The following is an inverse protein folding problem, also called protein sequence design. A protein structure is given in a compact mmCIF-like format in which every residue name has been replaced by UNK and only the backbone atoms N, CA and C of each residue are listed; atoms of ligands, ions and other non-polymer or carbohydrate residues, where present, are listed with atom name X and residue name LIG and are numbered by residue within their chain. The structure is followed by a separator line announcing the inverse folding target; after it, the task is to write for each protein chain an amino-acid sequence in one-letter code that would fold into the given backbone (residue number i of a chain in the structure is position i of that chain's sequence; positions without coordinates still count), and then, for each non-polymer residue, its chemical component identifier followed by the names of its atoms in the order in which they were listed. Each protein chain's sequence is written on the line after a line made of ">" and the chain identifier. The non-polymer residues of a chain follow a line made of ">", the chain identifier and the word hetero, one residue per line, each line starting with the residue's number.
data_IF_633743439094
#
_entry.id   IF_633743439094
#
_cell.length_a   1.000
_cell.length_b   1.000
_cell.length_c   1.000
_cell.angle_alpha   90.00
_cell.angle_beta   90.00
_cell.angle_gamma   90.00
#
_symmetry.space_group_name_H-M   'P 1'
#
loop_
_entity.id
_entity.type
_entity.pdbx_description
1 polymer ?
#
# COMPACT_ATOMS: atom_id res chain seq x y z
N UNK A 1 -1.83 -12.78 -17.63
CA UNK A 1 -1.98 -11.69 -17.95
C UNK A 1 -2.00 -10.79 -16.06
N UNK A 2 -1.31 -10.21 -15.82
CA UNK A 2 -1.06 -9.57 -14.23
C UNK A 2 -2.30 -9.07 -14.01
N UNK A 3 -3.52 -9.71 -12.58
CA UNK A 3 -4.25 -8.24 -12.22
C UNK A 3 -4.05 -7.35 -12.14
N UNK A 4 -2.79 -7.61 -10.91
CA UNK A 4 -2.11 -5.84 -10.00
C UNK A 4 -0.98 -6.21 -9.85
N UNK A 5 -0.28 -5.03 -10.68
CA UNK A 5 1.52 -5.21 -10.47
C UNK A 5 1.37 -3.86 -9.33
N UNK A 6 2.22 -4.05 -8.81
CA UNK A 6 2.63 -2.93 -7.65
C UNK A 6 3.89 -2.99 -7.59
N UNK A 7 4.15 -1.36 -7.51
CA UNK A 7 5.78 -0.59 -7.87
C UNK A 7 6.59 0.05 -6.26
N UNK A 8 7.32 -0.02 -5.94
CA UNK A 8 7.29 0.92 -4.49
C UNK A 8 8.12 -0.14 -3.33
N UNK A 9 8.57 0.28 -1.77
CA UNK A 9 9.31 -0.80 -1.21
C UNK A 9 9.00 -1.78 -1.12
N UNK A 10 9.52 -2.35 0.18
CA UNK A 10 9.72 -3.73 0.41
C UNK A 10 10.09 -4.08 1.88
N UNK A 11 10.51 -4.06 2.74
CA UNK A 11 11.25 -3.53 3.93
C UNK A 11 11.11 -4.71 5.27
N UNK A 12 11.94 -4.91 6.07
CA UNK A 12 11.43 -5.23 7.59
C UNK A 12 10.78 -4.33 8.70
N UNK A 13 10.54 -4.95 9.12
CA UNK A 13 9.27 -3.72 10.08
C UNK A 13 9.83 -4.60 11.33
N UNK A 14 11.47 -4.27 12.24
CA UNK A 14 11.54 -4.77 13.45
C UNK A 14 10.67 -4.26 14.62
N UNK A 15 9.68 -5.13 14.91
CA UNK A 15 8.82 -4.81 15.70
C UNK A 15 9.67 -5.59 17.44
N UNK A 16 9.33 -4.41 18.16
CA UNK A 16 9.40 -4.67 19.75
C UNK A 16 8.74 -5.73 20.69
N UNK A 17 8.83 -7.07 20.59
CA UNK A 17 7.99 -8.38 21.40
C UNK A 17 8.77 -8.75 22.28
N UNK A 18 9.26 -7.72 23.39
CA UNK A 18 9.35 -8.10 24.45
C UNK A 18 11.17 -7.58 25.26
N UNK A 19 11.28 -8.58 26.17
CA UNK A 19 12.77 -8.17 26.67
C UNK A 19 13.04 -10.03 26.93
N UNK A 20 14.20 -9.84 26.89
CA UNK A 20 15.14 -11.23 27.61
C UNK A 20 14.68 -11.25 29.25
N UNK A 21 15.04 -12.28 29.67
CA UNK A 21 15.42 -12.53 31.64
C UNK A 21 16.16 -11.31 31.95
N UNK A 22 17.35 -10.72 31.13
CA UNK A 22 18.16 -10.09 31.30
C UNK A 22 18.10 -8.86 30.82
N UNK A 23 16.60 -8.08 30.70
CA UNK A 23 16.41 -6.75 29.79
C UNK A 23 16.39 -6.46 28.65
N UNK A 24 17.07 -7.55 27.58
CA UNK A 24 17.68 -6.91 26.49
C UNK A 24 16.03 -6.93 25.40
N UNK A 25 16.00 -6.27 24.76
CA UNK A 25 15.12 -5.99 23.90
C UNK A 25 15.05 -7.03 22.89
N UNK A 26 13.84 -7.59 22.61
CA UNK A 26 13.59 -8.82 21.75
C UNK A 26 12.89 -7.99 20.53
N UNK A 27 13.25 -8.58 19.15
CA UNK A 27 12.53 -7.44 18.18
C UNK A 27 12.35 -8.88 16.98
N UNK A 28 10.61 -8.88 16.74
CA UNK A 28 10.14 -9.76 15.57
C UNK A 28 10.48 -9.00 14.43
N UNK A 29 11.50 -9.49 13.34
CA UNK A 29 11.23 -9.01 11.92
C UNK A 29 10.19 -9.47 10.99
N UNK A 30 9.31 -8.57 11.05
CA UNK A 30 7.73 -8.42 10.00
C UNK A 30 8.47 -8.17 9.11
N UNK A 31 7.81 -8.74 7.64
CA UNK A 31 7.57 -8.31 6.57
C UNK A 31 6.65 -7.54 5.82
N UNK A 32 7.25 -6.16 5.79
CA UNK A 32 6.30 -4.94 5.82
C UNK A 32 6.60 -3.84 3.92
N UNK A 33 6.32 -3.13 3.80
CA UNK A 33 6.22 -2.14 2.89
C UNK A 33 4.65 -2.21 2.10
N UNK A 34 4.33 -0.77 2.53
CA UNK A 34 2.72 -0.90 1.78
C UNK A 34 2.19 -1.41 0.61
N UNK A 35 2.96 -1.11 -0.68
CA UNK A 35 2.70 -1.80 -2.09
C UNK A 35 2.80 -3.38 -1.84
N UNK A 36 3.74 -4.38 -1.24
CA UNK A 36 4.04 -5.70 -1.19
C UNK A 36 2.96 -5.96 -0.15
N UNK A 37 2.52 -5.26 0.58
CA UNK A 37 1.11 -5.90 1.65
C UNK A 37 0.04 -5.94 0.61
N UNK A 38 0.25 -4.84 -0.36
CA UNK A 38 -1.54 -4.83 -1.01
C UNK A 38 -1.12 -5.84 -1.65
N UNK A 39 -0.38 -6.26 -2.61
CA UNK A 39 -0.26 -7.14 -3.51
C UNK A 39 -0.14 -8.63 -2.82
N UNK A 40 0.46 -8.49 -1.31
CA UNK A 40 0.18 -10.33 -0.84
C UNK A 40 -1.51 -9.99 -0.67
N UNK A 41 -2.42 -9.07 -0.24
CA UNK A 41 -3.45 -9.30 0.32
C UNK A 41 -4.65 -9.02 -0.55
N UNK A 42 -3.87 -8.46 -2.44
CA UNK A 42 -4.85 -9.10 -3.08
C UNK A 42 -4.68 -10.53 -3.67
N UNK A 43 -3.52 -11.05 -3.64
CA UNK A 43 -2.91 -12.51 -3.75
C UNK A 43 -3.52 -13.58 -3.22
N UNK A 44 -3.42 -13.31 -1.68
CA UNK A 44 -4.50 -14.11 -0.53
C UNK A 44 -6.09 -14.36 -1.35
N UNK A 45 -6.84 -13.10 -1.89
CA UNK A 45 -7.91 -12.94 -1.89
C UNK A 45 -8.45 -13.22 -3.50
N UNK A 46 -7.24 -13.74 -4.02
CA UNK A 46 -7.12 -14.56 -5.69
C UNK A 46 -7.06 -13.66 -6.52
N UNK A 47 -6.55 -12.44 -6.62
CA UNK A 47 -5.71 -11.88 -7.78
C UNK A 47 -4.59 -12.52 -8.14
N UNK A 48 -4.25 -12.48 -9.43
CA UNK A 48 -2.95 -12.45 -9.98
C UNK A 48 -2.16 -11.59 -9.58
N UNK A 49 -1.09 -11.43 -8.80
CA UNK A 49 -0.41 -9.97 -8.55
C UNK A 49 0.83 -10.00 -9.00
N UNK A 50 1.83 -9.40 -9.45
CA UNK A 50 3.49 -9.11 -9.15
C UNK A 50 3.65 -7.38 -8.26
N UNK A 51 5.45 -7.59 -8.18
CA UNK A 51 5.52 -6.95 -7.43
C UNK A 51 6.64 -6.69 -8.20
N UNK A 52 7.03 -5.63 -8.18
CA UNK A 52 8.20 -4.01 -8.14
C UNK A 52 8.92 -3.62 -7.41
N UNK A 53 10.33 -3.75 -7.26
CA UNK A 53 10.83 -3.20 -6.04
C UNK A 53 12.72 -3.51 -6.64
N UNK A 54 12.96 -3.34 -5.10
CA UNK A 54 14.47 -3.71 -5.06
C UNK A 54 15.33 -3.84 -3.62
N UNK A 55 15.89 -4.73 -3.23
CA UNK A 55 16.10 -5.42 -2.08
C UNK A 55 17.73 -5.74 -1.88
N UNK A 56 17.97 -5.27 -0.78
CA UNK A 56 19.54 -5.84 -0.53
C UNK A 56 20.11 -7.17 -0.88
N UNK A 57 21.22 -7.13 -0.91
CA UNK A 57 22.17 -8.89 -0.98
C UNK A 57 22.37 -8.89 0.28
N UNK A 58 21.22 -9.37 0.95
CA UNK A 58 21.26 -9.57 2.18
C UNK A 58 20.52 -10.46 2.30
N UNK A 59 20.17 -11.28 3.89
CA UNK A 59 19.20 -12.34 4.49
C UNK A 59 17.68 -11.70 4.64
N UNK A 60 17.92 -10.67 4.49
CA UNK A 60 16.39 -9.66 4.56
C UNK A 60 15.72 -9.44 3.39
N UNK A 61 16.76 -9.47 2.41
CA UNK A 61 15.98 -9.28 0.79
C UNK A 61 16.06 -11.15 0.47
N UNK A 62 16.71 -11.69 0.77
CA UNK A 62 16.46 -13.01 0.33
C UNK A 62 15.02 -13.95 1.06
N UNK A 63 15.12 -13.51 2.12
CA UNK A 63 13.19 -13.66 3.24
C UNK A 63 12.48 -12.71 2.47
N UNK A 64 12.53 -11.29 2.09
CA UNK A 64 11.33 -10.96 1.93
C UNK A 64 10.88 -11.38 0.08
N UNK A 65 11.69 -11.77 -0.36
CA UNK A 65 11.91 -12.31 -1.72
C UNK A 65 10.65 -13.83 -1.74
N UNK A 66 11.39 -14.49 -0.51
CA UNK A 66 10.65 -15.69 0.10
C UNK A 66 9.65 -15.69 -0.15
N UNK A 67 9.04 -14.54 0.64
CA UNK A 67 8.32 -14.39 1.48
C UNK A 67 6.68 -13.89 0.48
N UNK A 68 7.11 -12.83 -0.14
CA UNK A 68 5.97 -12.52 -1.55
C UNK A 68 5.95 -13.57 -2.13
N UNK A 69 6.86 -14.24 -2.98
CA UNK A 69 6.72 -15.71 -4.00
C UNK A 69 5.85 -17.02 -2.77
N UNK A 70 5.64 -17.48 -1.69
CA UNK A 70 5.30 -17.71 -0.40
C UNK A 70 3.64 -17.70 -0.48
N UNK A 71 3.50 -16.44 -0.84
CA UNK A 71 2.35 -15.97 -0.86
C UNK A 71 1.69 -15.90 -2.41
N UNK A 72 1.86 -16.30 -3.22
CA UNK A 72 1.92 -16.52 -4.76
C UNK A 72 1.59 -14.47 -5.68
N UNK A 73 2.64 -13.94 -4.79
CA UNK A 73 3.28 -12.89 -5.60
C UNK A 73 4.23 -13.17 -6.93
N UNK A 74 3.90 -12.47 -8.19
CA UNK A 74 5.02 -12.97 -8.72
C UNK A 74 6.28 -11.77 -8.64
N UNK A 75 7.56 -12.31 -8.05
CA UNK A 75 8.22 -11.43 -7.87
C UNK A 75 9.88 -11.29 -9.00
N UNK A 76 8.77 -11.68 -9.70
CA UNK A 76 9.96 -11.46 -11.18
C UNK A 76 10.60 -9.52 -11.28
N UNK A 77 9.43 -9.06 -10.78
CA UNK A 77 10.37 -7.73 -10.69
C UNK A 77 10.87 -7.24 -9.49
N UNK A 78 11.48 -8.04 -8.59
CA UNK A 78 12.65 -7.91 -7.44
C UNK A 78 13.77 -7.67 -8.44
N UNK A 79 14.27 -6.81 -8.06
CA UNK A 79 15.87 -6.57 -8.29
C UNK A 79 17.00 -6.75 -6.92
N UNK A 80 18.17 -7.31 -6.90
CA UNK A 80 18.60 -6.77 -6.02
C UNK A 80 20.18 -5.90 -6.11
N UNK A 81 20.12 -4.92 -5.03
CA UNK A 81 21.05 -4.34 -4.85
C UNK A 81 22.60 -4.82 -4.28
N UNK A 82 23.30 -4.77 -5.05
CA UNK A 82 24.57 -5.38 -4.54
C UNK A 82 25.23 -4.62 -3.40
N UNK A 83 25.28 -3.04 -3.35
CA UNK A 83 26.21 -2.71 -2.23
C UNK A 83 25.08 -1.84 -1.28
N UNK A 84 23.81 -1.47 -1.42
CA UNK A 84 23.11 -0.74 -0.31
C UNK A 84 22.07 -2.20 0.39
N UNK A 85 21.67 -2.08 1.46
CA UNK A 85 21.10 -3.43 2.31
C UNK A 85 19.54 -2.97 2.08
N UNK A 86 18.74 -3.92 2.61
CA UNK A 86 17.68 -4.36 2.41
C UNK A 86 16.95 -3.16 3.58
N UNK A 87 16.05 -2.17 3.49
CA UNK A 87 15.79 -1.14 4.13
C UNK A 87 14.75 -2.00 5.67
N UNK A 88 15.44 -1.11 7.16
CA UNK A 88 14.77 -1.34 8.13
C UNK A 88 13.82 -0.68 9.00
N UNK A 89 12.65 -0.87 9.14
CA UNK A 89 12.06 0.14 10.16
C UNK A 89 12.06 -0.79 11.31
N UNK A 90 12.36 0.40 12.12
CA UNK A 90 12.60 -0.11 13.52
C UNK A 90 11.36 0.60 14.22
N UNK A 91 10.30 -0.54 15.15
CA UNK A 91 9.13 0.49 15.69
C UNK A 91 9.38 -0.21 16.77
N UNK A 92 9.53 0.69 17.85
CA UNK A 92 10.10 0.55 19.34
C UNK A 92 8.97 0.95 20.13
N UNK A 93 8.76 0.51 21.78
CA UNK A 93 7.57 1.40 22.42
C UNK A 93 8.67 1.94 23.46
N UNK A 94 8.13 3.39 23.22
CA UNK A 94 8.83 4.37 24.21
C UNK A 94 8.65 4.41 25.94
N UNK A 95 9.14 4.99 26.69
CA UNK A 95 8.34 4.80 28.34
C UNK A 95 7.05 4.83 28.37
N UNK A 96 6.36 5.43 27.90
CA UNK A 96 4.84 5.45 27.73
C UNK A 96 3.79 4.43 27.24
N UNK A 97 4.71 3.41 26.41
CA UNK A 97 4.02 2.51 25.87
C UNK A 97 3.46 2.92 23.92
N UNK A 98 3.85 4.36 24.07
CA UNK A 98 3.94 4.43 22.12
C UNK A 98 4.74 4.31 21.48
N UNK A 99 4.00 4.02 20.35
CA UNK A 99 5.23 3.54 18.90
C UNK A 99 5.62 4.33 18.60
N UNK A 100 7.22 4.11 18.44
CA UNK A 100 8.43 5.18 17.66
C UNK A 100 8.67 4.38 16.33
N UNK A 101 9.07 5.10 15.41
CA UNK A 101 9.88 4.68 14.49
C UNK A 101 10.82 4.91 13.53
N UNK A 102 11.64 4.21 13.50
CA UNK A 102 13.34 4.99 13.00
C UNK A 102 13.28 3.96 11.91
N UNK A 103 13.40 4.93 10.50
CA UNK A 103 13.78 4.24 9.60
C UNK A 103 15.21 3.87 9.48
N UNK A 104 16.03 3.21 8.83
CA UNK A 104 17.34 2.64 8.47
C UNK A 104 17.44 2.36 6.90
N UNK A 105 17.57 3.48 6.34
CA UNK A 105 16.97 3.98 4.59
C UNK A 105 17.97 4.95 3.72
N UNK A 106 19.55 5.48 4.38
CA UNK A 106 20.48 5.86 3.53
C UNK A 106 21.45 5.08 4.07
N UNK A 107 22.18 4.65 3.04
CA UNK A 107 21.59 4.30 1.66
C UNK A 107 20.65 3.02 1.96
N UNK A 108 19.47 3.04 1.16
CA UNK A 108 18.88 1.57 1.20
C UNK A 108 18.71 1.28 -0.30
N UNK A 109 18.24 -0.31 -0.57
CA UNK A 109 18.09 -0.75 -1.73
C UNK A 109 16.98 -0.16 -2.60
N UNK A 110 15.63 -0.01 -1.99
CA UNK A 110 14.47 0.55 -2.41
C UNK A 110 14.36 2.42 -3.20
N UNK A 111 15.08 2.59 -2.51
CA UNK A 111 15.83 3.96 -3.07
C UNK A 111 16.47 3.91 -4.49
N UNK A 112 17.42 3.23 -4.85
CA UNK A 112 17.95 2.78 -5.86
C UNK A 112 17.40 2.01 -6.84
N UNK A 113 16.15 1.91 -6.90
CA UNK A 113 15.03 1.49 -8.00
C UNK A 113 15.29 2.42 -8.76
N UNK A 114 15.75 1.64 -9.98
CA UNK A 114 15.67 3.13 -11.36
C UNK A 114 14.71 2.24 -12.59
N UNK A 115 14.85 3.25 -13.96
CA UNK A 115 13.76 2.14 -14.65
C UNK A 115 14.51 1.10 -15.57
N UNK A 116 15.48 0.79 -15.55
CA UNK A 116 16.76 0.04 -16.00
C UNK A 116 15.99 -1.38 -15.12
N UNK A 117 15.81 -1.53 -14.01
CA UNK A 117 15.05 -2.44 -12.78
C UNK A 117 13.87 -2.71 -13.18
N UNK A 118 12.72 -1.98 -13.78
CA UNK A 118 11.56 -1.97 -14.17
C UNK A 118 11.15 -3.10 -15.59
N UNK A 119 10.87 -4.42 -15.12
CA UNK A 119 10.53 -5.36 -16.32
C UNK A 119 9.18 -4.59 -16.97
N UNK A 120 9.17 -4.22 -18.52
CA UNK A 120 8.15 -3.33 -19.32
C UNK A 120 7.38 -4.54 -19.35
N UNK A 121 7.51 -5.19 -19.48
CA UNK A 121 6.45 -6.81 -19.51
C UNK A 121 5.49 -7.07 -18.45
N UNK A 122 5.72 -6.35 -17.35
CA UNK A 122 4.71 -6.72 -16.19
C UNK A 122 3.95 -5.08 -16.25
N UNK A 123 4.45 -4.45 -17.02
CA UNK A 123 3.63 -3.05 -17.19
C UNK A 123 2.91 -2.95 -18.29
N UNK A 124 2.92 -3.48 -19.26
CA UNK A 124 2.65 -3.88 -20.68
C UNK A 124 1.36 -4.92 -20.62
N UNK A 125 1.38 -5.40 -19.44
CA UNK A 125 0.65 -6.79 -19.03
C UNK A 125 -0.10 -6.88 -17.66
N UNK A 126 -0.34 -5.71 -16.98
CA UNK A 126 -1.12 -5.27 -15.81
C UNK A 126 -2.38 -4.71 -15.78
N UNK A 127 -3.80 -5.22 -15.53
CA UNK A 127 -4.62 -4.45 -15.36
C UNK A 127 -4.87 -3.22 -14.04
N UNK A 128 -3.81 -3.81 -13.33
CA UNK A 128 -3.58 -2.50 -12.74
C UNK A 128 -2.32 -2.18 -11.98
N UNK A 129 -1.70 -0.84 -12.20
CA UNK A 129 -1.00 -0.47 -11.75
C UNK A 129 -0.58 0.04 -10.22
N UNK A 130 -0.19 0.03 -9.08
CA UNK A 130 -0.20 0.71 -7.86
C UNK A 130 0.93 0.76 -7.25
N UNK A 131 1.08 2.27 -6.92
CA UNK A 131 2.42 2.57 -5.99
C UNK A 131 1.73 3.36 -4.71
N UNK A 132 2.82 3.71 -3.85
CA UNK A 132 2.59 4.14 -2.90
C UNK A 132 3.43 5.12 -2.65
N UNK A 133 3.87 6.75 -1.77
CA UNK A 133 4.24 7.79 -1.61
C UNK A 133 5.63 7.52 -1.03
N UNK A 134 5.83 6.35 -0.55
CA UNK A 134 7.56 6.27 0.04
C UNK A 134 8.28 6.27 -0.73
N UNK A 135 8.14 5.30 -2.45
CA UNK A 135 9.03 5.09 -3.47
C UNK A 135 9.32 6.56 -4.00
N UNK A 136 8.30 7.93 -3.45
CA UNK A 136 8.30 9.43 -3.88
C UNK A 136 9.14 10.28 -3.19
N UNK A 137 10.08 10.01 -1.97
CA UNK A 137 10.82 10.34 -0.65
C UNK A 137 12.66 10.40 -1.67
N UNK A 138 12.94 10.15 -2.62
CA UNK A 138 13.95 10.11 -3.24
C UNK A 138 14.29 9.67 -4.65
N UNK A 139 15.05 10.25 -5.44
CA UNK A 139 15.82 9.62 -6.86
C UNK A 139 16.62 8.52 -6.88
N UNK A 140 16.43 7.22 -7.79
CA UNK A 140 15.66 7.37 -8.29
C UNK A 140 14.36 6.97 -8.87
N UNK A 141 14.10 6.24 -7.29
CA UNK A 141 13.02 5.48 -7.62
C UNK A 141 11.92 6.43 -7.39
N UNK A 142 11.89 7.82 -7.28
CA UNK A 142 10.60 8.72 -7.22
C UNK A 142 10.44 8.49 -8.86
N UNK A 143 11.46 9.34 -9.92
CA UNK A 143 11.06 9.03 -11.15
C UNK A 143 11.05 7.45 -11.99
N UNK A 144 11.48 6.65 -11.20
CA UNK A 144 10.96 5.02 -11.77
C UNK A 144 9.81 4.57 -11.85
N UNK A 145 9.16 5.56 -10.22
CA UNK A 145 7.57 5.13 -9.87
C UNK A 145 7.21 5.86 -10.87
N UNK A 146 7.18 6.60 -10.83
CA UNK A 146 6.12 7.68 -11.87
C UNK A 146 6.22 7.85 -13.34
N UNK A 147 7.14 7.11 -14.00
CA UNK A 147 7.67 6.77 -15.45
C UNK A 147 6.67 5.47 -15.66
N UNK A 148 6.93 4.24 -14.79
CA UNK A 148 6.60 3.00 -14.48
C UNK A 148 4.56 3.10 -14.34
N UNK A 149 4.44 4.16 -14.23
CA UNK A 149 2.65 4.08 -13.82
C UNK A 149 2.44 5.08 -15.12
N UNK A 150 3.13 6.24 -15.74
CA UNK A 150 2.77 6.19 -17.28
C UNK A 150 2.81 6.01 -17.75
N UNK A 151 3.60 4.65 -17.90
CA UNK A 151 4.06 3.72 -18.81
C UNK A 151 2.64 2.46 -19.18
N UNK A 152 2.47 1.93 -17.56
CA UNK A 152 0.81 1.04 -17.53
C UNK A 152 -0.20 2.21 -17.81
N UNK A 153 -0.37 3.06 -17.41
CA UNK A 153 -1.01 4.01 -18.15
C UNK A 153 -1.47 3.99 -19.57
N UNK A 154 -0.16 4.24 -20.59
CA UNK A 154 -0.33 4.72 -21.85
C UNK A 154 -0.66 3.48 -22.21
N UNK A 155 -0.28 2.04 -21.43
CA UNK A 155 -0.89 0.69 -21.93
C UNK A 155 -2.31 0.29 -21.64
N UNK A 156 -3.00 1.21 -21.10
CA UNK A 156 -4.55 1.23 -21.26
C UNK A 156 -4.50 0.31 -19.16
N UNK A 157 -3.70 0.34 -18.57
CA UNK A 157 -3.64 -0.54 -17.13
C UNK A 157 -4.47 1.54 -16.43
N UNK A 158 -5.22 0.60 -15.51
CA UNK A 158 -5.72 1.60 -14.70
C UNK A 158 -4.66 1.94 -13.16
N UNK A 159 -4.28 3.10 -12.68
CA UNK A 159 -3.29 3.45 -11.96
C UNK A 159 -3.82 3.80 -10.51
N UNK A 160 -3.79 3.18 -9.82
CA UNK A 160 -3.96 3.04 -8.29
C UNK A 160 -3.10 3.49 -7.26
N UNK A 161 -3.52 4.52 -6.29
CA UNK A 161 -2.30 5.06 -5.99
C UNK A 161 -3.01 5.34 -3.85
N UNK A 162 -1.87 5.06 -3.17
CA UNK A 162 -2.11 5.29 -1.84
C UNK A 162 -0.84 6.09 -1.57
N UNK A 163 -1.23 7.10 -0.84
CA UNK A 163 0.11 7.60 -0.59
C UNK A 163 0.78 7.41 0.82
N UNK A 164 0.27 6.91 1.90
CA UNK A 164 0.85 6.18 3.08
C UNK A 164 1.68 6.78 3.58
N UNK A 165 1.34 8.09 3.97
CA UNK A 165 2.29 9.19 4.11
C UNK A 165 3.13 8.60 5.66
N UNK A 166 3.79 8.93 5.58
CA UNK A 166 5.10 9.18 6.75
C UNK A 166 6.10 9.80 6.76
N UNK A 167 5.85 10.79 7.48
CA UNK A 167 6.33 12.47 7.89
C UNK A 167 7.81 12.15 7.98
N UNK A 168 8.32 11.07 8.61
CA UNK A 168 9.85 10.90 9.14
C UNK A 168 10.61 10.49 7.61
N UNK A 169 10.13 10.15 6.66
CA UNK A 169 10.67 10.25 5.42
C UNK A 169 10.94 11.09 4.57
N UNK A 170 10.42 12.51 4.77
CA UNK A 170 10.09 14.04 4.01
C UNK A 170 10.82 14.61 4.86
N UNK A 171 11.91 15.59 3.96
CA UNK A 171 12.23 16.91 4.98
C UNK A 171 11.60 17.56 5.44
N UNK A 172 10.21 17.80 4.83
CA UNK A 172 9.13 18.77 5.27
C UNK A 172 8.01 18.53 5.13
N UNK A 173 6.66 19.12 5.53
CA UNK A 173 5.17 18.77 5.16
C UNK A 173 5.13 19.16 3.71
N UNK A 174 5.76 20.46 3.49
CA UNK A 174 5.55 21.48 2.23
C UNK A 174 5.96 20.42 0.87
N UNK A 175 7.49 19.81 1.18
CA UNK A 175 7.91 19.19 0.04
C UNK A 175 6.76 17.78 -0.17
N UNK A 176 6.27 16.82 0.92
CA UNK A 176 5.91 15.98 0.81
C UNK A 176 4.48 15.87 0.25
N UNK A 177 3.48 16.75 0.82
CA UNK A 177 2.42 17.26 0.03
C UNK A 177 2.62 17.44 -1.21
N UNK A 178 3.66 18.53 -1.87
CA UNK A 178 3.74 18.53 -3.00
C UNK A 178 3.82 17.47 -4.23
N UNK A 179 4.72 16.59 -3.88
CA UNK A 179 5.33 15.00 -4.68
C UNK A 179 4.09 14.12 -4.10
N UNK A 180 3.38 14.03 -3.35
CA UNK A 180 2.28 13.38 -3.46
C UNK A 180 1.31 13.60 -3.84
N UNK A 181 0.63 14.84 -4.21
CA UNK A 181 0.46 15.85 -5.58
C UNK A 181 -0.14 15.28 -6.34
N UNK A 182 2.02 15.76 -6.66
CA UNK A 182 1.74 15.79 -8.46
C UNK A 182 1.19 13.94 -9.18
N UNK A 183 1.13 13.13 -8.75
CA UNK A 183 0.64 12.04 -9.62
C UNK A 183 -0.45 12.44 -9.71
N UNK A 184 -1.68 12.86 -8.63
CA UNK A 184 -2.93 12.81 -9.03
C UNK A 184 -3.72 12.82 -10.25
N UNK A 185 -3.07 13.90 -11.61
CA UNK A 185 -3.71 13.82 -12.86
C UNK A 185 -3.71 12.53 -13.62
N UNK A 186 -2.82 11.68 -13.28
CA UNK A 186 -2.81 10.24 -13.26
C UNK A 186 -3.30 9.26 -13.11
N UNK A 187 -3.94 9.36 -11.22
CA UNK A 187 -4.53 8.25 -11.03
C UNK A 187 -5.96 8.24 -11.39
N UNK A 188 -6.50 6.86 -11.08
CA UNK A 188 -7.75 6.46 -11.67
C UNK A 188 -8.75 6.29 -10.06
N UNK A 189 -7.81 5.78 -8.98
CA UNK A 189 -8.14 5.22 -7.87
C UNK A 189 -7.32 5.80 -7.18
N UNK A 190 -7.82 6.51 -6.15
CA UNK A 190 -6.93 6.96 -4.62
C UNK A 190 -7.57 6.21 -3.40
N UNK A 191 -6.83 5.89 -2.57
CA UNK A 191 -7.11 5.38 -0.59
C UNK A 191 -6.28 6.63 -0.40
N UNK A 192 -7.09 7.33 0.66
CA UNK A 192 -6.28 8.28 1.47
C UNK A 192 -6.81 7.64 3.04
N UNK A 193 -6.48 7.95 3.93
CA UNK A 193 -6.75 7.65 5.12
C UNK A 193 -7.22 9.41 5.69
N UNK A 194 -8.44 9.23 6.99
CA UNK A 194 -9.29 10.35 7.16
C UNK A 194 -7.71 11.23 7.89
N UNK A 195 -6.81 11.19 8.10
CA UNK A 195 -5.48 11.47 8.93
C UNK A 195 -4.93 12.08 7.44
N UNK A 196 -4.83 11.55 6.19
CA UNK A 196 -4.42 12.24 5.50
C UNK A 196 -5.13 13.11 4.32
N UNK A 197 -6.39 13.04 4.38
CA UNK A 197 -7.32 13.82 3.75
C UNK A 197 -7.23 15.09 3.75
N UNK A 198 -6.97 15.55 5.13
CA UNK A 198 -6.81 17.44 5.05
C UNK A 198 -5.39 17.53 5.21
N UNK A 199 -4.33 16.76 5.15
CA UNK A 199 -3.03 16.89 4.66
C UNK A 199 -2.99 17.42 3.24
N UNK A 200 -3.76 16.36 2.36
CA UNK A 200 -3.45 16.82 0.80
C UNK A 200 -4.94 17.87 0.12
N UNK A 201 -5.70 18.08 1.08
CA UNK A 201 -6.88 19.04 0.79
C UNK A 201 -7.19 19.81 1.16
N UNK A 202 -6.38 20.20 2.59
CA UNK A 202 -7.13 21.31 3.63
C UNK A 202 -8.26 21.00 4.41
N UNK A 203 -8.94 19.88 4.02
CA UNK A 203 -10.37 19.62 4.25
C UNK A 203 -10.45 17.66 5.47
N UNK A 204 -11.36 18.44 6.36
CA UNK A 204 -11.19 17.09 7.11
C UNK A 204 -13.08 16.29 7.08
N UNK A 205 -13.31 17.06 6.32
CA UNK A 205 -15.33 16.34 6.11
C UNK A 205 -14.44 15.49 4.55
N UNK A 206 -14.98 14.60 4.81
CA UNK A 206 -14.59 13.40 3.29
C UNK A 206 -15.16 13.70 2.32
N UNK A 207 -16.78 14.65 2.38
CA UNK A 207 -17.11 14.59 1.37
C UNK A 207 -16.78 15.87 0.13
N UNK A 208 -16.17 17.16 1.39
CA UNK A 208 -15.50 17.86 0.47
C UNK A 208 -14.36 17.95 0.01
N UNK A 209 -13.63 17.13 1.13
CA UNK A 209 -12.28 16.71 0.26
C UNK A 209 -11.95 15.63 -0.71
N UNK A 210 -12.68 14.70 -0.44
CA UNK A 210 -13.04 13.34 -1.76
C UNK A 210 -13.36 14.60 -2.77
N UNK A 211 -14.09 15.83 -3.13
CA UNK A 211 -14.41 16.34 -4.32
C UNK A 211 -12.82 17.15 -4.51
N UNK A 212 -12.46 17.70 -3.90
CA UNK A 212 -10.91 18.47 -4.43
C UNK A 212 -9.94 17.39 -4.57
N UNK A 213 -9.87 16.04 -3.94
CA UNK A 213 -9.12 15.27 -4.80
C UNK A 213 -9.71 14.51 -6.57
N UNK A 214 -11.28 14.69 -6.56
CA UNK A 214 -11.57 13.94 -8.15
C UNK A 214 -11.69 15.28 -9.10
N UNK A 215 -11.50 16.70 -8.52
CA UNK A 215 -11.02 17.89 -9.58
C UNK A 215 -9.42 17.48 -10.10
N UNK A 216 -8.85 16.68 -9.83
CA UNK A 216 -7.63 16.33 -10.18
C UNK A 216 -7.31 15.57 -10.70
N UNK A 217 -8.52 14.96 -11.09
CA UNK A 217 -8.74 13.74 -12.06
C UNK A 217 -9.01 12.34 -11.52
N UNK A 218 -9.00 12.25 -10.36
CA UNK A 218 -9.28 11.09 -9.82
C UNK A 218 -10.37 10.56 -10.01
N UNK A 219 -10.84 9.40 -10.73
CA UNK A 219 -12.67 9.04 -10.75
C UNK A 219 -13.32 8.08 -9.28
N UNK A 220 -12.55 7.25 -8.17
CA UNK A 220 -12.89 6.94 -7.68
C UNK A 220 -11.51 6.93 -6.02
N UNK A 221 -12.31 8.14 -5.36
CA UNK A 221 -11.77 8.45 -4.02
C UNK A 221 -11.89 7.78 -3.28
N UNK A 222 -11.10 6.63 -2.34
CA UNK A 222 -12.03 5.81 -0.85
C UNK A 222 -11.03 6.70 0.28
N UNK A 223 -11.74 7.16 1.67
CA UNK A 223 -11.45 7.47 2.24
C UNK A 223 -11.59 6.44 3.98
N UNK A 224 -10.98 6.16 4.07
CA UNK A 224 -10.64 5.07 5.01
C UNK A 224 -10.96 6.41 6.33
N UNK A 225 -11.86 5.73 6.94
CA UNK A 225 -12.25 5.88 8.72
C UNK A 225 -11.68 5.26 9.65
N UNK A 226 -11.21 4.46 9.89
CA UNK A 226 -10.67 3.71 10.79
C UNK A 226 -11.73 2.50 10.76
N UNK A 227 -12.42 2.67 12.40
CA UNK A 227 -13.71 1.76 12.74
C UNK A 227 -14.65 2.07 11.89
N UNK A 228 -15.03 3.17 11.67
CA UNK A 228 -15.87 3.73 11.11
C UNK A 228 -16.21 3.17 9.48
N UNK A 229 -15.32 2.69 8.77
CA UNK A 229 -15.26 1.90 8.01
C UNK A 229 -14.48 2.91 6.74
N UNK A 230 -15.45 3.11 5.34
CA UNK A 230 -14.78 3.94 4.30
C UNK A 230 -16.01 4.96 3.76
N UNK A 231 -15.91 5.74 3.02
CA UNK A 231 -16.38 6.75 2.09
C UNK A 231 -15.87 6.68 0.97
N UNK A 232 -16.61 6.92 0.17
CA UNK A 232 -16.20 6.89 -1.22
C UNK A 232 -16.88 8.25 -2.19
N UNK A 233 -16.15 8.25 -3.02
CA UNK A 233 -16.43 8.84 -4.62
C UNK A 233 -16.60 8.74 -5.43
N UNK A 234 -17.33 8.26 -6.40
CA UNK A 234 -17.23 7.74 -7.56
C UNK A 234 -18.53 8.21 -8.70
N UNK A 235 -17.73 9.11 -9.67
CA UNK A 235 -18.53 9.36 -10.96
C UNK A 235 -19.60 10.77 -10.46
N UNK A 236 -19.11 11.44 -9.46
CA UNK A 236 -20.07 12.09 -8.42
C UNK A 236 -20.78 11.49 -7.91
N UNK A 237 -21.11 10.48 -7.23
CA UNK A 237 -21.76 9.85 -6.57
C UNK A 237 -20.85 10.28 -5.47
N UNK A 238 -21.35 10.27 -4.18
CA UNK A 238 -20.57 9.63 -2.44
C UNK A 238 -21.79 8.80 -2.16
N UNK A 239 -21.14 7.96 -1.01
CA UNK A 239 -21.57 7.46 -0.07
C UNK A 239 -20.38 6.68 1.34
N UNK A 240 -20.95 6.14 1.90
CA UNK A 240 -19.92 5.33 3.56
C UNK A 240 -20.99 4.10 3.39
N UNK A 241 -19.63 3.15 3.53
CA UNK A 241 -20.01 1.82 4.10
C UNK A 241 -19.54 1.99 5.35
N UNK A 242 -20.29 0.94 6.37
CA UNK A 242 -19.80 0.77 7.82
C UNK A 242 -18.57 0.00 8.11
N UNK A 243 -18.10 0.15 8.98
CA UNK A 243 -16.57 -0.80 8.95
C UNK A 243 -17.44 -2.62 9.68
N UNK A 244 -16.47 -2.97 9.78
CA UNK A 244 -16.76 -4.24 10.66
C UNK A 244 -16.20 -4.44 12.19
N UNK A 245 -17.04 -4.25 13.09
CA UNK A 245 -16.38 -3.94 14.56
C UNK A 245 -15.20 -5.52 14.41
N UNK A 246 -14.31 -4.96 15.17
CA UNK A 246 -13.48 -6.35 15.71
C UNK A 246 -12.31 -5.93 17.21
N UNK A 247 -12.08 -7.25 17.42
CA UNK A 247 -11.16 -6.68 18.90
C UNK A 247 -9.94 -6.25 18.08
N UNK A 248 -9.06 -5.10 18.60
CA UNK A 248 -7.41 -4.81 17.85
C UNK A 248 -6.94 -5.40 18.16
N UNK A 249 -6.16 -5.97 17.57
CA UNK A 249 -4.63 -6.57 18.52
C UNK A 249 -3.73 -5.89 17.29
N UNK A 250 -3.50 -5.06 15.99
CA UNK A 250 -2.54 -4.15 15.26
C UNK A 250 -3.67 -4.03 14.12
N UNK A 251 -3.21 -2.76 13.82
CA UNK A 251 -3.93 -1.60 13.38
C UNK A 251 -2.80 -1.90 11.80
N UNK A 252 -1.58 -2.37 12.15
CA UNK A 252 -0.63 -2.65 10.73
C UNK A 252 -1.38 -3.14 9.60
N UNK A 253 -0.36 -2.65 8.39
CA UNK A 253 -1.57 -3.71 7.33
C UNK A 253 -2.58 -3.56 6.97
N UNK A 254 -3.54 -3.12 7.99
CA UNK A 254 -5.08 -2.89 7.46
C UNK A 254 -5.66 -1.70 6.81
N UNK A 255 -4.86 -0.84 5.94
CA UNK A 255 -4.87 -0.04 5.26
C UNK A 255 -4.50 -0.88 3.46
N UNK A 256 -3.69 -1.39 3.96
CA UNK A 256 -3.37 -1.74 2.53
C UNK A 256 -4.06 -3.41 2.39
N UNK A 257 -4.70 -4.02 3.36
CA UNK A 257 -5.41 -5.02 3.22
C UNK A 257 -6.59 -4.70 2.39
N UNK A 258 -7.13 -3.39 3.32
CA UNK A 258 -8.61 -3.17 2.52
C UNK A 258 -8.23 -2.64 1.26
N UNK A 259 -7.32 -1.84 0.74
CA UNK A 259 -7.17 -1.38 -0.47
C UNK A 259 -7.15 -2.76 -1.17
N UNK A 260 -6.07 -3.29 -1.17
CA UNK A 260 -5.40 -4.77 -1.42
C UNK A 260 -7.16 -5.40 -1.69
N UNK A 261 -7.68 -5.47 -0.83
CA UNK A 261 -9.34 -6.14 -1.40
C UNK A 261 -10.20 -5.78 -2.23
N UNK A 262 -10.15 -4.25 -1.89
CA UNK A 262 -11.16 -3.87 -2.96
C UNK A 262 -10.72 -3.72 -4.51
N UNK A 263 -9.40 -3.99 -4.56
CA UNK A 263 -8.27 -4.03 -5.93
C UNK A 263 -8.89 -5.33 -6.51
N UNK A 264 -8.96 -6.32 -5.59
CA UNK A 264 -8.90 -7.34 -6.19
C UNK A 264 -10.74 -7.85 -6.59
N UNK A 265 -11.17 -7.24 -5.72
CA UNK A 265 -12.49 -7.37 -7.04
C UNK A 265 -12.72 -6.28 -7.92
N UNK A 266 -12.29 -5.18 -8.07
CA UNK A 266 -12.29 -4.42 -9.19
C UNK A 266 -11.45 -4.93 -10.37
N UNK A 267 -10.25 -5.70 -10.07
CA UNK A 267 -10.38 -6.42 -11.56
C UNK A 267 -10.78 -7.19 -12.29
N UNK A 268 -11.63 -7.54 -11.31
CA UNK A 268 -12.90 -9.06 -12.12
C UNK A 268 -13.51 -7.84 -13.46
N UNK A 269 -13.86 -6.62 -13.25
CA UNK A 269 -14.08 -5.66 -14.07
C UNK A 269 -13.09 -5.46 -15.62
N UNK A 270 -13.49 -4.90 -16.57
CA UNK A 270 -13.07 -4.79 -17.67
C UNK A 270 -13.00 -3.54 -17.70
N UNK A 271 -13.79 -2.66 -17.22
CA UNK A 271 -12.86 -1.07 -16.98
C UNK A 271 -13.95 -0.44 -15.82
N UNK A 272 -13.26 0.88 -15.20
CA UNK A 272 -14.58 0.87 -14.48
C UNK A 272 -15.59 1.60 -14.69
N UNK A 273 -15.68 1.59 -16.12
CA UNK A 273 -17.41 2.11 -16.58
C UNK A 273 -18.10 1.20 -16.17
N UNK A 274 -17.60 0.18 -16.08
CA UNK A 274 -18.87 -1.20 -15.55
C UNK A 274 -19.14 -1.01 -14.27
N UNK A 275 -18.68 0.01 -13.35
CA UNK A 275 -18.59 -0.31 -11.89
C UNK A 275 -20.19 0.58 -11.95
N UNK A 276 -20.72 -0.13 -11.27
CA UNK A 276 -22.33 0.54 -10.15
C UNK A 276 -21.72 0.79 -9.14
N UNK A 277 -22.57 1.78 -8.38
CA UNK A 277 -23.10 2.07 -6.90
C UNK A 277 -23.11 0.96 -6.45
N UNK A 278 -23.96 0.14 -6.55
CA UNK A 278 -24.31 -0.90 -5.72
C UNK A 278 -23.65 -2.07 -5.37
N UNK A 279 -23.19 -2.51 -6.45
CA UNK A 279 -21.19 -2.85 -6.71
C UNK A 279 -20.35 -2.58 -5.74
N UNK A 280 -19.43 -1.39 -5.93
CA UNK A 280 -18.76 -0.76 -5.17
C UNK A 280 -19.35 -0.75 -3.74
N UNK A 281 -20.28 -0.50 -3.52
CA UNK A 281 -20.52 -0.87 -2.11
C UNK A 281 -20.56 -2.29 -1.12
N UNK A 282 -20.04 -3.02 -2.49
CA UNK A 282 -20.42 -4.68 -2.03
C UNK A 282 -19.16 -4.94 -1.70
N UNK A 283 -18.13 -4.38 -2.78
CA UNK A 283 -16.74 -4.33 -2.91
C UNK A 283 -15.98 -3.99 -2.02
N UNK A 284 -16.57 -2.70 -1.44
CA UNK A 284 -15.97 -2.15 -0.01
C UNK A 284 -16.37 -2.82 1.28
N UNK A 285 -17.55 -3.17 1.36
CA UNK A 285 -18.09 -3.88 2.51
C UNK A 285 -17.17 -5.67 2.47
N UNK A 286 -16.66 -6.11 1.54
CA UNK A 286 -15.81 -7.07 1.45
C UNK A 286 -14.52 -6.43 2.17
N UNK A 287 -13.95 -5.65 1.43
CA UNK A 287 -12.79 -4.67 1.90
C UNK A 287 -12.97 -4.57 3.34
N UNK A 288 -13.33 -3.53 4.05
CA UNK A 288 -14.14 -3.75 5.15
C UNK A 288 -13.64 -5.08 6.02
N UNK A 289 -14.48 -6.24 5.53
CA UNK A 289 -14.37 -7.21 6.22
C UNK A 289 -12.70 -7.49 6.75
N UNK A 290 -12.23 -7.69 5.30
CA UNK A 290 -10.97 -8.02 4.83
C UNK A 290 -10.28 -7.23 6.15
N UNK A 291 -10.13 -5.99 5.87
CA UNK A 291 -9.23 -4.92 6.96
C UNK A 291 -9.72 -5.49 8.24
N UNK A 292 -10.83 -5.90 8.92
CA UNK A 292 -11.23 -6.35 9.86
C UNK A 292 -10.14 -6.90 10.50
N UNK A 293 -10.03 -8.29 9.74
CA UNK A 293 -9.87 -9.48 9.95
C UNK A 293 -7.94 -9.41 10.19
N UNK A 294 -7.36 -8.77 9.49
CA UNK A 294 -5.99 -7.65 9.43
C UNK A 294 -5.90 -7.62 10.85
N UNK A 295 -6.79 -5.99 10.98
CA UNK A 295 -7.09 -5.26 12.52
C UNK A 295 -7.05 -6.28 13.40
N UNK A 296 -7.67 -7.35 13.66
CA UNK A 296 -7.98 -8.52 14.69
C UNK A 296 -6.47 -9.47 15.23
N UNK A 297 -5.42 -9.23 14.19
CA UNK A 297 -4.29 -9.97 13.92
C UNK A 297 -3.11 -8.87 14.37
N UNK A 298 -1.67 -9.87 14.86
CA UNK A 298 -0.55 -8.97 15.38
C UNK A 298 0.15 -9.40 13.64
N UNK A 299 0.70 -8.38 12.96
CA UNK A 299 1.60 -7.85 11.97
C UNK A 299 0.67 -7.30 10.56
N UNK A 300 1.42 -7.29 9.58
CA UNK A 300 0.58 -6.77 8.69
C UNK A 300 0.36 -8.09 7.49
N UNK A 301 1.81 -8.81 6.59
CA UNK A 301 1.46 -10.01 5.90
C UNK A 301 0.71 -11.10 6.92
N UNK A 302 1.38 -11.63 7.46
CA UNK A 302 1.18 -12.73 8.32
C UNK A 302 -0.21 -12.39 8.94
N UNK A 303 -0.69 -11.21 9.45
CA UNK A 303 -2.12 -10.91 9.98
C UNK A 303 -3.08 -11.25 8.61
N UNK A 304 -2.87 -11.12 6.98
CA UNK A 304 -3.91 -11.24 6.32
C UNK A 304 -5.01 -12.18 6.07
N UNK A 305 -6.28 -12.04 6.05
CA UNK A 305 -6.93 -12.90 5.46
C UNK A 305 -6.60 -13.57 3.87
N UNK A 306 -7.33 -14.66 4.10
CA UNK A 306 -7.23 -15.79 2.80
C UNK A 306 -8.47 -15.46 2.19
N UNK A 307 -9.31 -15.60 1.17
CA UNK A 307 -10.40 -15.70 0.90
C UNK A 307 -11.83 -16.54 1.49
N UNK A 308 -11.12 -17.65 1.58
CA UNK A 308 -11.64 -18.70 2.43
C UNK A 308 -12.23 -17.86 3.66
N UNK A 309 -11.67 -17.08 5.00
CA UNK A 309 -11.71 -16.82 5.68
C UNK A 309 -12.63 -15.41 5.84
N UNK A 310 -12.38 -14.63 4.56
CA UNK A 310 -13.85 -13.61 4.02
C UNK A 310 -15.41 -14.12 3.41
N UNK A 311 -15.27 -15.46 3.26
CA UNK A 311 -16.40 -15.78 2.85
C UNK A 311 -17.13 -17.00 3.68
N UNK A 312 -16.30 -17.16 4.37
CA UNK A 312 -17.17 -18.53 5.69
C UNK A 312 -18.31 -17.50 6.75
#
# INVERSE_FOLDING_TARGET
>A
MIDITTIGEILIDLTQSGRTEQGIPRFDANPGGAPANLAVAAARLGARTAFIGRVGNDSFGDYLKRCLAENGVDVRGMSVDEKARTTLAVVALDERGERTFSFYRDPSADVNLSMEHVPMELLGGTKVLHFGSVSLTAEPARTATLEAAKTAKASGAIVSYDPNYRASLWPDEETAVRNMTEPLSMVDILKVSDEELPLLTGCTDPEKGSARLAEKGVRLVLVTLGAHGAFYRFDGHTGHVPGVPCQVGDTNGSGDTFFGAALSQLVKLDSLDQLTVPELRRILAFANKAASITTSRHGAIPAMPTLAEILG
#
